data_IF_583707242569
#
_entry.id   IF_583707242569
#
_cell.length_a   1.000
_cell.length_b   1.000
_cell.length_c   1.000
_cell.angle_alpha   90.00
_cell.angle_beta   90.00
_cell.angle_gamma   90.00
#
_symmetry.space_group_name_H-M   'P 1'
#
loop_
_entity.id
_entity.type
_entity.pdbx_description
1 polymer ?
#
# COMPACT_ATOMS: atom_id res chain seq x y z
N UNK A 1 -16.96 -45.46 1.60
CA UNK A 1 -16.84 -44.17 0.78
C UNK A 1 -17.50 -43.42 0.28
N UNK A 2 -18.83 -43.38 0.20
CA UNK A 2 -20.20 -42.60 0.80
C UNK A 2 -20.09 -41.84 2.12
N UNK A 3 -19.97 -42.91 3.40
CA UNK A 3 -20.48 -42.28 4.35
C UNK A 3 -19.58 -41.35 5.18
N UNK A 4 -18.41 -40.99 4.46
CA UNK A 4 -17.19 -40.61 5.02
C UNK A 4 -17.31 -38.68 4.83
N UNK A 5 -18.17 -38.96 3.69
CA UNK A 5 -18.56 -37.31 2.91
C UNK A 5 -19.20 -36.32 3.95
N UNK A 6 -20.17 -36.99 4.70
CA UNK A 6 -21.37 -36.49 5.02
C UNK A 6 -20.73 -35.90 6.82
N UNK A 7 -19.52 -36.41 6.97
CA UNK A 7 -18.29 -36.26 8.23
C UNK A 7 -17.55 -35.32 8.26
N UNK A 8 -17.49 -34.80 7.17
CA UNK A 8 -15.61 -34.11 6.71
C UNK A 8 -16.13 -32.76 5.73
N UNK A 9 -15.14 -32.17 6.01
CA UNK A 9 -15.01 -30.82 4.66
C UNK A 9 -13.86 -30.90 4.03
N UNK A 10 -14.08 -30.87 2.77
CA UNK A 10 -13.09 -30.98 1.62
C UNK A 10 -12.84 -29.61 1.09
N UNK A 11 -11.66 -29.08 1.18
CA UNK A 11 -10.91 -27.90 0.43
C UNK A 11 -10.38 -28.66 -0.42
N UNK A 12 -10.87 -27.60 -2.22
CA UNK A 12 -10.37 -28.28 -3.23
C UNK A 12 -10.01 -26.70 -3.87
N UNK A 13 -8.22 -26.91 -4.53
CA UNK A 13 -7.63 -26.35 -5.19
C UNK A 13 -7.33 -26.67 -6.95
N UNK A 14 -7.96 -26.11 -7.71
CA UNK A 14 -7.96 -26.94 -9.11
C UNK A 14 -8.81 -28.71 -8.94
N UNK A 15 -9.81 -28.40 -8.80
CA UNK A 15 -10.36 -29.71 -8.16
C UNK A 15 -9.68 -30.72 -7.71
N UNK A 16 -8.86 -30.81 -7.13
CA UNK A 16 -8.15 -31.08 -5.99
C UNK A 16 -7.94 -31.09 -4.76
N UNK A 17 -8.38 -32.00 -3.69
CA UNK A 17 -8.36 -31.68 -2.56
C UNK A 17 -6.91 -31.40 -1.78
N UNK A 18 -7.19 -30.81 -1.25
CA UNK A 18 -5.41 -30.37 -0.63
C UNK A 18 -5.85 -30.05 1.15
N UNK A 19 -7.10 -30.11 1.71
CA UNK A 19 -7.80 -30.69 2.94
C UNK A 19 -8.58 -31.06 3.41
N UNK A 20 -8.61 -32.19 3.84
CA UNK A 20 -10.20 -32.61 4.90
C UNK A 20 -9.98 -32.52 6.19
N UNK A 21 -11.39 -32.15 7.02
CA UNK A 21 -11.46 -31.63 8.28
C UNK A 21 -12.53 -32.26 8.71
N UNK A 22 -12.38 -33.15 10.21
CA UNK A 22 -13.59 -33.95 10.62
C UNK A 22 -14.48 -32.68 10.99
N UNK A 23 -15.97 -33.07 10.48
CA UNK A 23 -17.11 -32.38 10.53
C UNK A 23 -17.55 -32.25 12.17
N UNK A 24 -17.45 -31.67 13.17
CA UNK A 24 -17.92 -31.93 14.37
C UNK A 24 -19.47 -31.74 14.56
N UNK A 25 -20.07 -31.29 13.47
CA UNK A 25 -21.37 -30.93 13.23
C UNK A 25 -22.42 -30.59 12.16
N UNK A 26 -23.40 -30.20 12.09
CA UNK A 26 -23.79 -29.57 10.76
C UNK A 26 -23.72 -28.34 10.89
N UNK A 27 -23.51 -27.76 9.69
CA UNK A 27 -23.04 -26.11 8.72
C UNK A 27 -24.49 -25.51 8.95
N UNK A 28 -26.06 -26.12 8.70
CA UNK A 28 -27.13 -25.88 8.91
C UNK A 28 -27.98 -25.98 9.92
N UNK A 29 -28.20 -24.84 10.53
CA UNK A 29 -29.12 -24.40 11.74
C UNK A 29 -30.22 -24.41 11.80
N UNK A 30 -31.36 -25.47 12.43
CA UNK A 30 -32.89 -25.25 12.25
C UNK A 30 -33.35 -24.05 12.92
N UNK A 31 -33.91 -23.14 12.32
CA UNK A 31 -34.30 -21.75 12.74
C UNK A 31 -36.04 -21.71 12.20
N UNK A 32 -37.05 -21.49 13.13
CA UNK A 32 -37.85 -22.04 12.94
C UNK A 32 -38.78 -22.82 11.88
N UNK A 33 -38.82 -24.18 11.83
CA UNK A 33 -38.65 -25.40 11.14
C UNK A 33 -38.05 -24.87 9.83
N UNK A 34 -37.27 -24.66 9.25
CA UNK A 34 -36.56 -24.17 7.87
C UNK A 34 -34.87 -23.85 8.63
N UNK A 35 -34.00 -24.72 7.84
CA UNK A 35 -32.58 -25.09 7.30
C UNK A 35 -32.20 -23.63 7.57
N UNK A 36 -31.38 -22.98 7.74
CA UNK A 36 -30.92 -21.24 7.63
C UNK A 36 -29.09 -21.69 7.83
N UNK A 37 -28.50 -20.99 6.34
CA UNK A 37 -26.90 -20.92 7.18
C UNK A 37 -26.85 -19.25 6.66
N UNK A 38 -25.50 -18.81 7.03
CA UNK A 38 -25.48 -18.02 6.65
C UNK A 38 -23.90 -17.38 5.82
N UNK A 39 -23.94 -17.09 4.90
CA UNK A 39 -22.11 -17.16 3.87
C UNK A 39 -21.98 -15.65 4.03
N UNK A 40 -21.16 -15.63 3.90
CA UNK A 40 -19.84 -13.51 4.04
C UNK A 40 -18.64 -14.14 3.22
N UNK A 41 -18.71 -12.97 2.30
CA UNK A 41 -17.39 -13.05 1.19
C UNK A 41 -16.65 -12.43 1.57
N UNK A 42 -15.56 -12.68 1.13
CA UNK A 42 -14.12 -11.40 1.64
C UNK A 42 -14.61 -11.02 2.93
N UNK A 43 -14.80 -11.22 3.97
CA UNK A 43 -14.99 -10.41 5.12
C UNK A 43 -16.14 -11.44 6.06
N UNK A 44 -15.89 -11.46 7.60
CA UNK A 44 -17.09 -11.39 8.11
C UNK A 44 -17.56 -10.34 9.04
N UNK A 45 -19.02 -10.46 9.31
CA UNK A 45 -19.24 -9.18 10.40
C UNK A 45 -18.51 -9.19 11.44
N UNK A 46 -19.08 -7.59 12.04
CA UNK A 46 -17.61 -7.48 13.44
C UNK A 46 -17.85 -8.52 14.57
N UNK A 47 -19.02 -8.61 14.78
CA UNK A 47 -19.99 -9.52 16.17
C UNK A 47 -19.13 -11.07 15.78
N UNK A 48 -18.50 -11.38 14.88
CA UNK A 48 -17.60 -12.72 14.82
C UNK A 48 -16.18 -12.69 15.04
N UNK A 49 -15.95 -11.65 14.64
CA UNK A 49 -14.53 -11.23 14.99
C UNK A 49 -13.97 -11.69 15.91
N UNK A 50 -14.23 -11.75 17.89
CA UNK A 50 -13.94 -12.20 18.55
C UNK A 50 -14.42 -13.70 18.89
N UNK A 51 -14.97 -14.09 17.74
CA UNK A 51 -15.18 -16.00 17.89
C UNK A 51 -14.01 -16.69 16.90
N UNK A 52 -13.28 -15.76 16.37
CA UNK A 52 -12.28 -16.48 15.40
C UNK A 52 -11.26 -17.22 16.31
N UNK A 53 -11.38 -18.85 15.68
CA UNK A 53 -10.31 -19.39 16.30
C UNK A 53 -8.83 -18.85 16.73
N UNK A 54 -8.44 -18.15 15.49
CA UNK A 54 -7.26 -17.26 15.18
C UNK A 54 -7.29 -15.86 14.58
N UNK A 55 -7.41 -14.74 15.20
CA UNK A 55 -7.26 -13.36 14.76
C UNK A 55 -6.62 -13.64 13.48
N UNK A 56 -7.32 -12.65 12.84
CA UNK A 56 -6.80 -12.55 10.99
C UNK A 56 -7.33 -11.12 10.28
N UNK A 57 -6.78 -10.26 9.93
CA UNK A 57 -6.90 -9.17 9.40
C UNK A 57 -7.75 -9.37 8.09
N UNK A 58 -8.93 -9.44 8.08
CA UNK A 58 -10.23 -9.66 7.07
C UNK A 58 -9.70 -9.11 5.77
N UNK A 59 -9.16 -7.66 5.36
CA UNK A 59 -9.02 -7.14 4.23
C UNK A 59 -8.15 -8.11 3.21
N UNK A 60 -8.81 -7.98 2.35
CA UNK A 60 -8.31 -9.02 0.97
C UNK A 60 -8.64 -8.79 -0.29
N UNK A 61 -7.55 -7.66 -1.10
CA UNK A 61 -7.59 -7.41 -2.41
C UNK A 61 -7.51 -8.65 -3.51
N UNK A 62 -8.12 -9.22 -3.24
CA UNK A 62 -9.02 -10.27 -4.17
C UNK A 62 -9.73 -10.50 -5.10
N UNK A 63 -9.69 -10.95 -6.72
CA UNK A 63 -10.50 -11.15 -7.25
C UNK A 63 -11.54 -12.28 -7.36
N UNK A 64 -12.86 -12.25 -7.36
CA UNK A 64 -13.53 -13.56 -7.68
C UNK A 64 -14.04 -13.76 -8.88
N UNK A 65 -14.21 -14.47 -9.24
CA UNK A 65 -15.46 -14.82 -10.58
C UNK A 65 -15.93 -16.16 -11.07
N UNK A 66 -16.52 -16.47 -11.48
CA UNK A 66 -17.09 -17.91 -11.58
C UNK A 66 -17.81 -18.43 -10.30
N UNK A 67 -18.60 -17.78 -9.52
CA UNK A 67 -18.35 -18.16 -7.88
C UNK A 67 -19.90 -19.00 -8.56
N UNK A 68 -20.05 -20.12 -7.80
CA UNK A 68 -20.82 -20.86 -7.56
C UNK A 68 -21.64 -21.34 -6.70
N UNK A 69 -22.25 -20.76 -5.49
CA UNK A 69 -23.12 -20.89 -4.44
C UNK A 69 -24.05 -22.35 -4.22
N UNK A 70 -24.38 -23.37 -3.86
CA UNK A 70 -25.31 -24.07 -3.84
C UNK A 70 -26.09 -24.76 -5.26
N UNK A 71 -25.10 -24.31 -5.81
CA UNK A 71 -25.66 -24.84 -7.88
C UNK A 71 -26.88 -23.60 -7.81
N UNK A 72 -26.81 -22.62 -7.34
CA UNK A 72 -27.31 -21.27 -7.98
C UNK A 72 -26.45 -20.24 -8.44
N UNK A 73 -25.48 -20.33 -8.57
CA UNK A 73 -24.76 -19.77 -9.75
C UNK A 73 -24.53 -17.99 -8.43
N UNK A 74 -25.08 -17.04 -9.41
CA UNK A 74 -24.73 -15.93 -9.11
C UNK A 74 -26.09 -14.72 -9.06
N UNK A 75 -27.32 -15.87 -9.14
CA UNK A 75 -28.53 -15.25 -8.97
C UNK A 75 -28.58 -14.22 -8.18
N UNK A 76 -29.52 -12.96 -8.57
CA UNK A 76 -29.49 -11.99 -7.83
C UNK A 76 -28.41 -10.79 -6.87
N UNK A 77 -27.34 -11.73 -7.78
CA UNK A 77 -25.56 -10.45 -7.15
C UNK A 77 -25.27 -10.01 -8.26
N UNK A 78 -24.91 -10.54 -10.14
CA UNK A 78 -24.53 -10.21 -10.98
C UNK A 78 -24.66 -8.96 -11.40
N UNK A 79 -26.15 -8.56 -11.61
CA UNK A 79 -26.60 -7.59 -11.98
C UNK A 79 -25.54 -5.95 -11.11
N UNK A 80 -26.38 -6.53 -9.92
CA UNK A 80 -25.84 -5.26 -9.32
C UNK A 80 -24.15 -5.15 -8.86
N UNK A 81 -23.52 -6.15 -9.46
CA UNK A 81 -21.89 -5.74 -9.93
C UNK A 81 -21.99 -5.44 -11.18
N UNK A 82 -22.18 -5.99 -12.44
CA UNK A 82 -22.43 -5.14 -13.26
C UNK A 82 -22.60 -3.64 -13.82
N UNK A 83 -23.41 -3.24 -12.95
CA UNK A 83 -23.57 -1.93 -12.68
C UNK A 83 -22.93 -1.10 -11.86
N UNK A 84 -22.09 -1.62 -11.19
CA UNK A 84 -21.11 -1.05 -9.80
C UNK A 84 -19.78 -0.90 -10.67
N UNK A 85 -19.55 -0.19 -11.30
CA UNK A 85 -16.99 -0.15 -11.77
C UNK A 85 -16.53 -0.46 -10.28
N UNK A 86 -16.91 0.27 -9.55
CA UNK A 86 -16.15 -0.50 -7.92
C UNK A 86 -16.41 -1.59 -7.68
N UNK A 87 -17.07 -2.79 -8.19
CA UNK A 87 -17.22 -3.66 -8.10
C UNK A 87 -15.88 -4.70 -8.48
N UNK A 88 -15.82 -4.27 -9.80
CA UNK A 88 -14.73 -4.67 -11.22
C UNK A 88 -13.21 -4.86 -10.52
N UNK A 89 -13.05 -5.66 -10.87
CA UNK A 89 -10.99 -5.82 -10.72
C UNK A 89 -10.77 -5.44 -12.14
N UNK A 90 -9.57 -5.33 -11.96
CA UNK A 90 -8.53 -5.40 -13.10
C UNK A 90 -8.45 -6.37 -13.83
N UNK A 91 -8.42 -6.30 -15.11
CA UNK A 91 -7.96 -7.82 -15.77
C UNK A 91 -7.14 -8.70 -15.81
N UNK A 92 -5.84 -7.45 -16.12
CA UNK A 92 -4.77 -8.11 -15.54
C UNK A 92 -3.71 -6.83 -14.24
N UNK A 93 -3.33 -7.52 -13.43
CA UNK A 93 -2.72 -7.17 -12.45
C UNK A 93 -1.00 -7.84 -12.21
N UNK A 94 -0.72 -7.04 -11.85
CA UNK A 94 1.34 -7.28 -11.06
C UNK A 94 0.90 -7.19 -9.84
N UNK A 95 2.11 -7.34 -9.16
CA UNK A 95 2.16 -7.52 -7.54
C UNK A 95 2.33 -6.03 -7.46
N UNK A 96 1.80 -5.51 -6.27
CA UNK A 96 2.59 -4.14 -5.60
C UNK A 96 1.19 -3.72 -5.71
N UNK A 97 1.54 -2.43 -4.94
CA UNK A 97 0.59 -1.31 -4.45
C UNK A 97 0.10 -0.24 -5.67
N UNK A 98 -1.24 -0.06 -5.73
CA UNK A 98 -1.84 1.18 -7.14
C UNK A 98 -2.01 2.21 -6.75
N UNK A 99 -2.06 3.43 -6.18
CA UNK A 99 -1.89 4.51 -5.89
C UNK A 99 -3.19 5.75 -7.43
N UNK A 100 -4.60 5.67 -7.21
CA UNK A 100 -5.12 5.99 -8.57
C UNK A 100 -4.87 7.80 -8.60
N UNK A 101 -4.33 8.27 -7.27
CA UNK A 101 -4.09 9.92 -7.36
C UNK A 101 -5.18 10.72 -7.22
N UNK A 102 -6.11 9.58 -6.15
CA UNK A 102 -7.48 10.54 -5.32
C UNK A 102 -7.34 10.14 -4.13
N UNK A 103 -5.90 9.38 -3.17
CA UNK A 103 -5.92 9.51 -1.82
C UNK A 103 -4.74 9.24 -1.33
N UNK A 104 -4.99 8.83 0.13
CA UNK A 104 -3.72 8.45 0.94
C UNK A 104 -3.77 7.43 1.76
N UNK A 105 -3.09 6.85 2.49
CA UNK A 105 -3.14 6.28 3.47
C UNK A 105 -1.92 6.31 4.58
N UNK A 106 -2.18 5.92 5.83
CA UNK A 106 -1.81 6.31 6.64
C UNK A 106 -1.12 5.45 7.61
N UNK A 107 0.07 5.41 8.15
CA UNK A 107 0.71 4.43 8.94
C UNK A 107 1.76 4.90 10.73
N UNK A 108 1.33 4.15 11.56
CA UNK A 108 2.17 4.53 12.57
C UNK A 108 3.44 4.06 13.00
N UNK A 109 4.41 4.74 12.54
CA UNK A 109 6.15 4.16 13.13
C UNK A 109 6.72 5.27 13.47
N UNK A 110 7.41 3.80 14.31
CA UNK A 110 8.77 4.49 15.05
C UNK A 110 9.79 4.38 14.69
N UNK A 111 10.21 5.69 14.41
CA UNK A 111 11.66 5.51 13.54
C UNK A 111 12.70 5.68 14.77
N UNK A 112 12.55 5.64 16.24
CA UNK A 112 13.44 5.98 17.34
C UNK A 112 14.00 4.38 17.36
N UNK A 113 15.15 3.91 17.06
CA UNK A 113 15.84 2.69 17.19
C UNK A 113 16.83 2.78 18.51
N UNK A 114 15.51 2.29 19.96
CA UNK A 114 16.12 2.30 21.09
C UNK A 114 18.35 1.45 21.24
N UNK A 115 18.64 0.78 19.93
CA UNK A 115 19.91 0.41 20.42
C UNK A 115 20.86 1.24 19.01
N UNK A 116 20.35 2.17 18.89
CA UNK A 116 21.42 3.15 18.30
C UNK A 116 21.77 4.11 19.26
N UNK A 117 23.17 4.40 19.17
CA UNK A 117 23.92 5.62 19.67
C UNK A 117 22.95 7.22 19.37
N UNK A 118 22.92 7.29 18.00
CA UNK A 118 22.31 8.35 16.53
C UNK A 118 21.15 8.94 17.09
N UNK A 119 20.28 8.18 17.64
CA UNK A 119 18.92 8.33 18.13
C UNK A 119 17.86 7.80 16.81
N UNK A 120 16.79 8.64 16.05
CA UNK A 120 16.07 7.87 15.14
C UNK A 120 16.95 8.11 14.20
N UNK A 121 16.80 6.61 13.41
CA UNK A 121 16.61 6.56 11.60
C UNK A 121 15.63 6.39 10.96
N UNK A 122 15.86 6.37 9.32
CA UNK A 122 14.39 6.30 8.42
C UNK A 122 15.61 6.00 7.52
N UNK A 123 15.06 4.51 7.12
CA UNK A 123 15.82 3.67 5.96
C UNK A 123 14.68 3.59 5.29
N UNK A 124 14.62 4.06 4.16
CA UNK A 124 13.45 3.22 3.03
C UNK A 124 13.98 3.12 1.58
N UNK A 125 13.08 2.62 1.25
CA UNK A 125 13.15 1.48 -0.46
C UNK A 125 11.64 1.43 -1.15
N UNK A 126 11.43 2.19 -2.00
CA UNK A 126 10.54 2.68 -2.99
C UNK A 126 10.83 2.08 -3.98
N UNK A 127 10.15 0.73 -4.46
CA UNK A 127 9.76 0.47 -5.94
C UNK A 127 8.85 0.92 -6.57
N UNK A 128 9.00 1.72 -7.55
CA UNK A 128 8.06 2.75 -8.12
C UNK A 128 7.72 2.40 -9.28
N UNK A 129 6.68 2.77 -10.20
CA UNK A 129 6.32 2.79 -11.34
C UNK A 129 5.62 3.90 -11.96
N UNK A 130 5.34 5.23 -11.66
CA UNK A 130 4.51 6.46 -11.26
C UNK A 130 3.81 6.17 -13.06
N UNK A 131 3.02 7.09 -13.54
CA UNK A 131 1.85 7.30 -14.12
C UNK A 131 1.46 8.80 -14.80
N UNK A 132 1.97 9.55 -13.70
CA UNK A 132 1.84 11.06 -13.68
C UNK A 132 3.26 11.48 -13.21
N UNK A 133 3.85 12.59 -13.31
CA UNK A 133 4.63 12.78 -13.31
C UNK A 133 4.98 14.14 -12.01
N UNK A 134 4.35 14.23 -11.33
CA UNK A 134 3.98 15.03 -10.38
C UNK A 134 3.33 14.09 -9.33
N UNK A 135 4.08 14.12 -8.02
CA UNK A 135 2.87 13.51 -6.56
C UNK A 135 4.12 13.50 -5.55
N UNK A 136 3.49 13.42 -4.27
CA UNK A 136 3.80 12.67 -2.71
C UNK A 136 3.74 11.65 -2.52
N UNK A 137 5.39 10.87 -2.62
CA UNK A 137 5.22 8.98 -2.31
C UNK A 137 5.38 8.73 -1.10
N UNK A 138 6.22 9.76 -0.06
CA UNK A 138 5.93 9.07 1.08
C UNK A 138 6.36 10.82 2.12
N UNK A 139 5.57 11.05 3.09
CA UNK A 139 5.39 12.09 3.82
C UNK A 139 5.49 11.90 5.55
N UNK A 140 6.23 12.35 6.16
CA UNK A 140 6.23 12.50 7.20
C UNK A 140 5.35 14.04 8.09
N UNK A 141 4.01 13.48 9.03
CA UNK A 141 3.50 14.82 9.03
C UNK A 141 3.08 14.65 10.40
N UNK A 142 3.75 16.12 11.43
CA UNK A 142 3.36 16.16 12.92
C UNK A 142 2.03 16.32 13.00
N UNK A 143 1.93 16.35 14.36
CA UNK A 143 0.56 17.13 15.13
C UNK A 143 0.43 18.52 15.00
N UNK A 144 1.37 18.91 14.10
CA UNK A 144 1.14 20.58 14.30
C UNK A 144 0.72 20.53 12.57
N UNK A 145 0.64 19.92 11.62
CA UNK A 145 0.16 19.85 10.20
C UNK A 145 1.11 20.70 9.91
N UNK A 146 2.74 20.21 9.95
CA UNK A 146 3.84 20.59 9.40
C UNK A 146 4.28 19.40 8.48
N UNK A 147 4.75 19.42 7.75
CA UNK A 147 5.46 18.32 6.76
C UNK A 147 7.14 18.21 7.04
N UNK A 148 7.31 17.72 8.24
CA UNK A 148 9.11 17.68 8.81
C UNK A 148 9.75 16.90 7.45
N UNK A 149 9.03 15.69 6.73
CA UNK A 149 10.05 15.26 5.79
C UNK A 149 8.95 15.20 4.26
N UNK A 150 9.46 15.12 3.32
CA UNK A 150 8.84 14.66 1.94
C UNK A 150 9.27 14.02 1.21
N UNK A 151 8.96 12.73 0.47
CA UNK A 151 9.46 12.34 -0.71
C UNK A 151 8.69 12.68 -2.07
N UNK A 152 9.17 13.29 -3.16
CA UNK A 152 8.35 13.71 -4.44
C UNK A 152 8.50 13.39 -5.73
N UNK A 153 7.81 13.52 -6.46
CA UNK A 153 8.23 13.42 -7.49
C UNK A 153 7.26 14.89 -8.09
N UNK A 154 8.50 15.58 -9.50
CA UNK A 154 8.32 16.29 -10.01
C UNK A 154 8.66 16.42 -11.41
N UNK A 155 7.38 16.55 -12.18
CA UNK A 155 7.95 16.98 -13.66
C UNK A 155 9.37 17.81 -13.59
N UNK A 156 10.42 16.78 -14.56
CA UNK A 156 11.19 18.18 -15.07
C UNK A 156 11.22 18.98 -16.20
N UNK A 157 12.70 19.87 -16.42
CA UNK A 157 12.47 20.83 -17.12
C UNK A 157 12.99 19.95 -18.85
N UNK A 158 12.78 18.86 -18.74
CA UNK A 158 12.56 17.85 -19.95
C UNK A 158 11.32 17.24 -19.72
N UNK A 159 10.70 17.26 -21.08
CA UNK A 159 9.18 16.84 -21.40
C UNK A 159 9.29 15.37 -21.06
N UNK A 160 10.36 14.49 -20.83
CA UNK A 160 10.23 13.09 -20.78
C UNK A 160 10.93 12.46 -19.70
N UNK A 161 11.05 13.50 -18.46
CA UNK A 161 11.63 12.89 -17.54
C UNK A 161 11.26 13.94 -15.94
N UNK A 162 11.35 13.11 -14.94
CA UNK A 162 11.01 13.32 -13.69
C UNK A 162 12.34 13.50 -12.85
N UNK A 163 12.14 14.37 -11.86
CA UNK A 163 12.76 14.50 -10.77
C UNK A 163 12.48 14.22 -9.63
N UNK A 164 13.24 13.38 -8.59
CA UNK A 164 12.41 13.02 -7.35
C UNK A 164 13.57 13.76 -6.31
N UNK A 165 12.63 14.68 -5.74
CA UNK A 165 12.84 15.68 -4.53
C UNK A 165 12.68 15.39 -3.06
N UNK A 166 13.47 15.20 -2.31
CA UNK A 166 13.53 15.23 -1.14
C UNK A 166 13.62 16.38 -0.18
N UNK A 167 12.80 16.52 0.31
CA UNK A 167 12.32 18.10 1.07
C UNK A 167 12.12 17.75 2.64
N UNK A 168 12.45 18.83 3.39
CA UNK A 168 12.18 19.29 4.82
C UNK A 168 11.53 20.14 4.56
N UNK A 169 10.21 20.45 5.19
CA UNK A 169 9.23 21.59 5.23
C UNK A 169 8.97 22.03 3.39
N UNK A 170 8.71 23.08 3.17
CA UNK A 170 9.10 24.10 1.79
C UNK A 170 10.36 23.65 1.25
N UNK A 171 11.53 23.27 2.05
CA UNK A 171 12.70 23.42 1.39
C UNK A 171 13.42 22.02 0.60
N UNK A 172 13.88 22.11 -0.35
CA UNK A 172 14.76 20.70 -0.75
C UNK A 172 15.50 20.49 -0.83
N UNK A 173 16.14 19.87 -0.03
CA UNK A 173 17.12 19.36 1.05
C UNK A 173 18.13 18.52 -0.05
N UNK A 174 17.87 17.90 -1.03
CA UNK A 174 18.21 16.64 -2.35
C UNK A 174 17.41 16.64 -3.21
N UNK A 175 18.20 16.35 -4.67
CA UNK A 175 17.31 16.45 -5.96
C UNK A 175 17.59 15.25 -6.88
N UNK A 176 17.15 14.02 -7.26
CA UNK A 176 17.99 13.32 -8.18
C UNK A 176 16.66 13.86 -9.67
N UNK A 177 18.17 14.11 -10.36
CA UNK A 177 17.54 14.52 -11.78
C UNK A 177 17.18 13.42 -12.89
N UNK A 178 16.22 14.08 -13.69
CA UNK A 178 16.51 13.63 -15.10
C UNK A 178 16.21 12.32 -15.29
N UNK A 179 15.07 11.39 -14.58
CA UNK A 179 15.47 9.71 -14.32
C UNK A 179 13.87 9.57 -16.01
N UNK A 180 14.03 8.92 -15.77
CA UNK A 180 13.22 8.06 -16.87
C UNK A 180 12.05 7.45 -16.20
N UNK A 181 10.88 7.77 -15.48
CA UNK A 181 10.04 7.26 -14.49
C UNK A 181 8.68 6.84 -14.99
N UNK A 182 8.63 8.18 -16.01
CA UNK A 182 7.00 7.84 -16.24
C UNK A 182 7.27 7.02 -17.68
N UNK A 183 7.20 5.75 -17.32
CA UNK A 183 7.84 4.81 -18.25
C UNK A 183 7.18 2.76 -18.02
N UNK A 184 7.16 2.24 -18.93
CA UNK A 184 6.69 0.81 -18.24
C UNK A 184 7.50 -0.08 -17.44
N UNK A 185 8.86 0.51 -17.06
CA UNK A 185 9.72 -0.22 -16.46
C UNK A 185 9.53 0.41 -14.62
N UNK A 186 9.95 -0.50 -13.77
CA UNK A 186 10.19 -0.54 -12.51
C UNK A 186 11.69 0.08 -11.92
N UNK A 187 11.09 1.43 -11.48
CA UNK A 187 12.79 1.83 -10.84
C UNK A 187 12.89 1.78 -8.88
N UNK A 188 14.18 1.29 -8.72
CA UNK A 188 14.55 1.65 -7.46
C UNK A 188 14.60 2.63 -6.61
N UNK A 189 14.89 3.04 -5.13
CA UNK A 189 15.05 4.34 -4.93
C UNK A 189 15.17 4.03 -3.28
N UNK A 190 16.51 3.65 -2.96
CA UNK A 190 17.06 3.40 -1.40
C UNK A 190 17.76 4.82 -0.91
N UNK A 191 17.07 4.91 0.26
CA UNK A 191 17.57 6.38 1.24
C UNK A 191 18.00 5.81 2.22
N UNK A 192 18.58 6.76 2.99
CA UNK A 192 18.65 7.10 4.54
C UNK A 192 18.76 8.27 5.24
N UNK A 193 18.03 8.56 6.48
CA UNK A 193 18.13 9.67 6.87
C UNK A 193 18.20 9.96 8.45
N UNK A 194 19.19 10.30 8.70
CA UNK A 194 19.07 10.29 10.48
C UNK A 194 19.46 12.15 10.56
N UNK A 195 19.67 12.37 11.93
CA UNK A 195 20.08 13.99 12.46
C UNK A 195 21.30 14.78 11.94
N UNK A 196 22.08 13.83 11.13
CA UNK A 196 23.60 14.01 10.67
C UNK A 196 23.39 14.75 9.23
N UNK A 197 22.98 13.51 8.52
CA UNK A 197 23.34 13.07 7.05
C UNK A 197 22.14 12.64 6.57
N UNK A 198 22.31 12.88 5.13
CA UNK A 198 21.09 11.88 4.11
C UNK A 198 22.34 10.70 3.54
N UNK A 199 21.45 9.87 3.26
CA UNK A 199 22.92 8.73 1.95
C UNK A 199 21.53 8.27 1.25
N UNK A 200 22.10 8.64 -0.11
CA UNK A 200 21.44 7.63 -1.22
C UNK A 200 22.01 6.27 -1.87
N UNK A 201 21.33 5.40 -2.03
CA UNK A 201 21.95 3.99 -1.99
C UNK A 201 21.20 4.01 -3.52
N UNK A 202 22.44 4.19 -4.67
CA UNK A 202 21.94 3.41 -6.28
C UNK A 202 23.07 2.05 -6.14
N UNK A 203 22.61 1.36 -6.97
CA UNK A 203 23.28 0.07 -7.54
C UNK A 203 25.26 0.40 -7.68
N UNK A 204 25.27 1.36 -8.25
CA UNK A 204 26.76 1.64 -8.32
C UNK A 204 27.30 2.86 -7.27
N UNK A 205 26.95 3.74 -6.09
CA UNK A 205 27.53 4.49 -5.61
C UNK A 205 26.64 4.38 -4.32
N UNK A 206 26.92 4.68 -2.90
CA UNK A 206 26.33 5.51 -1.98
C UNK A 206 27.11 6.82 -2.12
N UNK A 207 26.06 7.30 -2.03
CA UNK A 207 26.06 9.59 -2.04
C UNK A 207 25.83 9.75 -0.73
N UNK A 208 26.50 9.71 0.27
CA UNK A 208 26.33 10.56 1.35
C UNK A 208 26.81 12.01 1.83
N UNK A 209 25.38 12.74 1.95
CA UNK A 209 25.56 14.58 2.33
C UNK A 209 25.64 14.73 3.43
N UNK A 210 25.87 15.67 3.75
CA UNK A 210 26.60 16.15 5.38
C UNK A 210 27.15 17.25 5.59
N UNK A 211 26.54 18.62 4.39
CA UNK A 211 27.02 19.72 4.87
C UNK A 211 26.65 20.28 5.77
N UNK A 212 26.87 21.46 6.48
CA UNK A 212 26.11 22.04 7.56
C UNK A 212 25.05 23.00 6.79
N UNK A 213 24.54 23.24 5.69
CA UNK A 213 23.06 23.61 5.35
C UNK A 213 22.02 22.40 5.32
N UNK A 214 22.28 21.26 5.02
CA UNK A 214 21.64 20.26 5.35
C UNK A 214 21.41 19.76 6.46
N UNK A 215 22.32 20.03 7.33
CA UNK A 215 22.47 19.54 9.17
C UNK A 215 21.37 20.85 9.68
N UNK A 216 21.31 22.14 9.20
CA UNK A 216 20.06 23.01 9.75
C UNK A 216 19.02 22.51 9.23
N UNK A 217 18.65 21.99 8.09
CA UNK A 217 17.60 21.53 7.94
C UNK A 217 17.07 20.31 8.32
N UNK A 218 17.81 19.66 8.76
CA UNK A 218 17.93 17.95 9.71
C UNK A 218 17.51 18.60 10.87
N UNK A 219 17.75 19.74 11.38
CA UNK A 219 17.59 19.66 12.87
C UNK A 219 15.55 20.04 13.01
N UNK A 220 15.36 20.61 12.17
CA UNK A 220 13.81 20.61 12.23
C UNK A 220 13.44 18.83 12.21
N UNK A 221 13.41 18.32 11.37
CA UNK A 221 13.14 16.86 11.38
C UNK A 221 13.68 16.08 12.94
N UNK A 222 14.74 16.42 13.31
CA UNK A 222 15.02 16.08 14.78
C UNK A 222 13.97 16.51 15.31
N UNK A 223 14.02 17.89 15.87
CA UNK A 223 13.21 18.71 16.74
C UNK A 223 11.27 17.57 15.98
N UNK A 224 10.88 17.57 15.20
CA UNK A 224 9.74 16.56 14.90
C UNK A 224 9.57 15.54 15.62
N UNK A 225 10.61 14.96 15.32
CA UNK A 225 10.82 13.26 15.71
C UNK A 225 10.29 13.15 17.54
N UNK A 226 10.88 14.02 18.17
CA UNK A 226 10.85 14.35 19.78
C UNK A 226 9.20 13.95 19.73
N UNK A 227 8.33 14.40 19.10
CA UNK A 227 6.89 14.34 19.26
C UNK A 227 6.08 13.39 18.26
N UNK A 228 5.28 13.07 18.19
CA UNK A 228 4.47 12.28 17.38
C UNK A 228 4.68 12.76 15.78
N UNK A 229 4.56 11.51 15.05
CA UNK A 229 4.72 11.83 13.58
C UNK A 229 4.03 10.84 13.14
N UNK A 230 3.28 11.23 11.96
CA UNK A 230 2.57 9.61 11.05
C UNK A 230 3.16 10.11 9.77
N UNK A 231 2.92 8.97 9.35
CA UNK A 231 3.53 8.53 7.97
C UNK A 231 2.63 8.54 7.20
N UNK A 232 2.32 9.06 5.68
CA UNK A 232 1.51 8.94 4.61
C UNK A 232 2.28 8.86 3.64
N UNK A 233 1.20 7.94 2.71
CA UNK A 233 1.86 7.63 1.45
C UNK A 233 0.92 7.68 0.55
N UNK A 234 1.58 8.34 -0.69
CA UNK A 234 0.60 8.74 -1.87
C UNK A 234 -0.12 9.92 -2.01
N UNK A 235 0.22 11.01 -0.90
CA UNK A 235 0.00 12.02 -0.65
C UNK A 235 0.30 12.58 0.64
N UNK A 236 -0.50 14.01 0.90
CA UNK A 236 -0.87 14.44 2.44
C UNK A 236 -2.17 14.71 2.55
N UNK A 237 -2.07 14.62 4.04
CA UNK A 237 -3.36 15.07 4.51
C UNK A 237 -3.69 16.20 4.40
N UNK A 238 -4.77 17.48 5.28
CA UNK A 238 -4.85 18.73 4.90
C UNK A 238 -3.88 19.24 5.24
N UNK A 239 -3.08 19.68 5.04
CA UNK A 239 -1.90 20.66 5.29
C UNK A 239 -1.45 22.03 4.59
N UNK A 240 -1.40 23.18 5.19
CA UNK A 240 -1.02 24.15 4.19
C UNK A 240 -0.35 24.03 2.76
N UNK A 241 -1.10 24.84 1.88
CA UNK A 241 -0.11 24.38 0.45
C UNK A 241 1.67 24.87 0.53
N UNK A 242 1.86 25.97 1.23
CA UNK A 242 3.04 26.03 1.79
C UNK A 242 4.23 25.07 2.54
N UNK A 243 3.08 23.86 3.04
CA UNK A 243 3.97 23.54 4.18
C UNK A 243 5.18 22.27 3.44
N UNK A 244 4.89 22.06 1.71
CA UNK A 244 5.70 21.10 1.35
C UNK A 244 6.10 21.45 -0.42
N UNK A 245 6.94 21.17 -1.03
CA UNK A 245 6.83 21.93 -2.63
C UNK A 245 6.06 20.80 -3.35
N UNK A 246 5.46 20.12 -3.01
CA UNK A 246 4.44 18.95 -3.70
C UNK A 246 3.14 18.16 -2.61
N UNK A 247 1.79 18.80 -3.37
CA UNK A 247 0.60 18.37 -2.51
C UNK A 247 -0.17 17.75 -3.55
N UNK A 248 0.78 17.11 -4.63
CA UNK A 248 -0.26 16.17 -5.47
C UNK A 248 -0.46 15.30 -4.98
N UNK A 249 -1.47 14.31 -4.68
CA UNK A 249 -1.82 13.23 -4.67
C UNK A 249 -0.31 11.93 -5.95
N UNK A 250 -0.18 10.90 -5.02
CA UNK A 250 0.95 9.84 -6.45
C UNK A 250 -0.29 9.07 -7.02
N UNK A 251 0.10 9.07 -8.63
CA UNK A 251 -0.28 8.50 -9.28
C UNK A 251 0.46 7.24 -9.99
N UNK A 252 0.59 5.90 -9.42
CA UNK A 252 1.11 4.60 -10.18
C UNK A 252 1.36 3.44 -9.12
N UNK A 253 1.99 2.75 -9.21
CA UNK A 253 2.44 1.37 -9.06
C UNK A 253 3.96 1.69 -7.99
N UNK A 254 3.91 1.64 -6.53
CA UNK A 254 4.78 1.83 -5.27
C UNK A 254 4.14 0.58 -4.63
N UNK A 255 5.62 0.74 -4.13
CA UNK A 255 6.04 -0.51 -2.90
C UNK A 255 6.70 -0.02 -2.12
N UNK A 256 6.98 0.05 -0.68
CA UNK A 256 7.34 1.03 -0.10
C UNK A 256 7.82 -0.17 1.22
N UNK A 257 9.27 -0.12 1.46
CA UNK A 257 9.42 -0.44 2.84
C UNK A 257 9.98 0.35 3.57
N UNK A 258 10.47 0.28 4.82
CA UNK A 258 10.92 1.44 5.80
C UNK A 258 11.31 0.93 7.18
N UNK A 259 12.76 1.10 7.58
CA UNK A 259 13.51 0.06 8.51
C UNK A 259 13.62 -1.49 8.27
N UNK A 260 13.74 -1.80 7.24
CA UNK A 260 13.61 -3.24 6.74
C UNK A 260 12.20 -3.96 6.65
N UNK A 261 10.96 -3.16 7.37
CA UNK A 261 9.78 -3.68 7.12
C UNK A 261 8.95 -3.19 5.85
N UNK A 262 8.37 -3.90 5.23
CA UNK A 262 7.95 -3.98 3.96
C UNK A 262 6.36 -3.17 4.60
N UNK A 263 6.09 -2.27 4.04
CA UNK A 263 4.40 -1.78 4.99
C UNK A 263 3.46 -2.96 3.67
N UNK A 264 2.27 -2.90 4.72
CA UNK A 264 1.00 -3.90 4.36
C UNK A 264 0.09 -2.41 4.12
N UNK A 265 -0.10 -2.45 3.17
CA UNK A 265 -1.50 -1.11 3.17
C UNK A 265 -2.82 -1.53 3.73
N UNK A 266 -3.00 -2.96 4.34
CA UNK A 266 -3.89 -3.45 4.70
C UNK A 266 -4.01 -3.24 6.38
N UNK A 267 -2.95 -3.17 6.69
CA UNK A 267 -2.55 -2.85 8.25
C UNK A 267 -2.29 -1.21 8.34
N UNK A 268 -2.67 -0.06 7.36
CA UNK A 268 -2.42 1.00 7.65
C UNK A 268 -3.55 0.97 8.52
N UNK A 269 -3.42 2.36 8.99
CA UNK A 269 -4.73 3.23 10.38
C UNK A 269 -5.51 3.33 9.71
N UNK A 270 -5.23 4.38 8.40
CA UNK A 270 -6.48 4.74 7.23
C UNK A 270 -6.43 4.33 5.72
N UNK A 271 -6.53 4.20 4.77
CA UNK A 271 -6.59 3.70 3.67
C UNK A 271 -7.51 4.32 2.53
N UNK A 272 -7.50 4.96 2.06
CA UNK A 272 -8.30 5.53 0.97
C UNK A 272 -8.77 4.37 0.11
N UNK A 273 -10.14 4.69 -0.70
CA UNK A 273 -10.98 2.99 -0.91
C UNK A 273 -10.75 2.77 -2.26
N UNK A 274 -9.77 3.67 -2.93
CA UNK A 274 -9.51 3.30 -4.39
C UNK A 274 -8.23 2.99 -4.17
N UNK A 275 -7.06 2.61 -3.35
CA UNK A 275 -5.88 2.42 -3.23
C UNK A 275 -5.92 0.70 -3.02
N UNK A 276 -5.17 -0.03 -4.17
CA UNK A 276 -5.27 -1.04 -4.15
C UNK A 276 -4.11 -1.64 -3.47
N UNK A 277 -4.11 -2.54 -2.64
CA UNK A 277 -3.04 -3.32 -1.43
C UNK A 277 -1.94 -3.47 -2.01
N UNK A 278 -2.38 -5.04 -3.17
CA UNK A 278 -1.59 -5.98 -3.35
C UNK A 278 -1.57 -6.44 -5.46
N UNK A 279 -2.62 -4.93 -5.36
CA UNK A 279 -2.83 -5.38 -7.36
C UNK A 279 -2.56 -4.31 -7.76
N UNK A 280 -1.49 -3.70 -8.72
CA UNK A 280 -0.91 -2.80 -10.11
C UNK A 280 -1.70 -3.56 -11.43
N UNK A 281 -2.51 -2.52 -12.17
CA UNK A 281 -2.55 -2.60 -13.41
C UNK A 281 -1.32 -3.02 -14.29
N UNK A 282 -1.35 -4.27 -14.92
CA UNK A 282 -0.59 -4.57 -15.77
C UNK A 282 -0.31 -3.22 -17.08
N UNK A 283 0.94 -2.79 -17.22
CA UNK A 283 1.20 -2.04 -18.77
C UNK A 283 0.95 -2.74 -20.03
N UNK A 284 -0.19 -2.42 -20.49
CA UNK A 284 -0.48 -2.66 -22.03
C UNK A 284 1.07 -2.55 -22.93
N UNK A 285 1.33 -3.51 -23.16
CA UNK A 285 2.41 -4.08 -24.41
C UNK A 285 1.28 -4.23 -25.51
N UNK A 286 1.95 -3.06 -26.50
CA UNK A 286 1.49 -3.12 -28.15
C UNK A 286 1.99 -3.80 -28.30
N UNK A 287 1.39 -5.33 -28.54
CA UNK A 287 1.98 -6.26 -29.29
C UNK A 287 1.95 -5.65 -30.96
N UNK A 288 3.57 -5.25 -31.38
CA UNK A 288 3.50 -4.96 -32.49
C UNK A 288 3.24 -6.75 -33.70
N UNK A 289 1.91 -6.24 -34.32
CA UNK A 289 1.32 -7.00 -35.44
C UNK A 289 2.56 -6.94 -36.20
N UNK A 290 3.30 -8.20 -36.36
CA UNK A 290 4.18 -8.05 -37.75
C UNK A 290 3.21 -8.82 -38.73
#
# INVERSE_FOLDING_TARGET
>A
MLEELEHSISIKIAKEAVMDINKPGPLFKPENGLLETKVYFAGFPRKVESELIKPINPRLDGCIRSWNLMKQGASGIKEIIQEKQNKHCLVTVEKGSYYPGSGIAQFHIDYNNGSNAEGWHINVTLNIRPSMGTGVMLALVSGNNTVPFAVSLVDSTSEKSQDIVLSVENTVIYRIQALSLCSNQRSHLEFRVNRNNLELLTPLKIETISDEELRRQLAILDKAMTGKVATYLGGLPDVPFSATPVNAFYNGCMEVNINDVQLDLDEAISKHNDIRAHSCPSVWKKTKNS
#
